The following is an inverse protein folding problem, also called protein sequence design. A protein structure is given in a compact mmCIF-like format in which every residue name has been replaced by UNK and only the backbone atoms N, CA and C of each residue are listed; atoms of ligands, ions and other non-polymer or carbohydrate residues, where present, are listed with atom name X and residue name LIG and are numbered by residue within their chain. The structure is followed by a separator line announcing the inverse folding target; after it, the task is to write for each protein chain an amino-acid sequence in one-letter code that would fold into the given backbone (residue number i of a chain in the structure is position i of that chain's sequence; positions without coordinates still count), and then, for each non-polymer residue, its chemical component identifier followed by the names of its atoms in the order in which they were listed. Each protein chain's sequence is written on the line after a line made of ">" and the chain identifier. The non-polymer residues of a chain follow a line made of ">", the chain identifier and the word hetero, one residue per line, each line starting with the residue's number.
data_IF_222990422134
#
_entry.id   IF_222990422134
#
_cell.length_a   1.000
_cell.length_b   1.000
_cell.length_c   1.000
_cell.angle_alpha   90.00
_cell.angle_beta   90.00
_cell.angle_gamma   90.00
#
_symmetry.space_group_name_H-M   'P 1'
#
loop_
_entity.id
_entity.type
_entity.pdbx_description
1 polymer ?
#
# COMPACT_ATOMS: atom_id res chain seq x y z
N UNK A 1 -26.86 18.39 26.82
CA UNK A 1 -26.06 19.55 26.13
C UNK A 1 -27.19 19.27 25.14
N UNK A 2 -27.60 20.08 23.74
CA UNK A 2 -28.46 19.50 22.67
C UNK A 2 -27.31 19.69 21.72
N UNK A 3 -27.16 18.77 20.91
CA UNK A 3 -26.37 19.06 19.60
C UNK A 3 -27.34 19.12 18.47
N UNK A 4 -27.21 20.57 18.15
CA UNK A 4 -27.90 20.85 16.91
C UNK A 4 -27.01 20.66 15.71
N UNK A 5 -26.94 20.01 15.17
CA UNK A 5 -26.97 19.76 13.60
C UNK A 5 -27.29 20.50 12.73
N UNK A 6 -26.67 21.14 11.92
CA UNK A 6 -26.56 22.23 10.80
C UNK A 6 -27.28 21.30 9.71
N UNK A 7 -28.41 21.87 9.04
CA UNK A 7 -28.56 21.23 7.59
C UNK A 7 -27.85 21.62 6.06
N UNK A 8 -26.83 22.32 6.58
CA UNK A 8 -25.71 22.53 5.56
C UNK A 8 -24.74 21.92 6.24
N UNK A 9 -24.22 20.23 5.86
CA UNK A 9 -23.10 19.63 5.73
C UNK A 9 -22.56 19.77 4.34
N UNK A 10 -21.60 20.26 4.23
CA UNK A 10 -20.41 21.10 3.54
C UNK A 10 -19.86 19.41 3.23
N UNK A 11 -19.52 18.89 2.18
CA UNK A 11 -18.56 18.03 1.56
C UNK A 11 -17.28 18.74 1.33
N UNK A 12 -16.90 18.27 2.00
CA UNK A 12 -15.17 19.12 1.95
C UNK A 12 -14.87 17.75 0.52
N UNK A 13 -14.41 18.96 -0.20
CA UNK A 13 -13.99 18.41 -1.86
C UNK A 13 -12.73 17.62 -1.43
N UNK A 14 -12.68 16.49 -1.44
CA UNK A 14 -11.94 15.52 -1.51
C UNK A 14 -11.11 15.74 -2.99
N UNK A 15 -9.65 16.01 -2.95
CA UNK A 15 -8.80 16.13 -4.05
C UNK A 15 -9.08 15.12 -4.79
N UNK A 16 -9.31 15.03 -6.08
CA UNK A 16 -9.01 13.72 -7.07
C UNK A 16 -7.62 13.58 -7.24
N UNK A 17 -7.29 12.18 -6.44
CA UNK A 17 -5.77 11.33 -6.59
C UNK A 17 -4.95 11.59 -7.65
N UNK A 18 -4.04 12.71 -7.66
CA UNK A 18 -3.65 12.38 -8.73
C UNK A 18 -2.84 11.05 -9.19
N UNK A 19 -2.45 10.72 -10.78
CA UNK A 19 -2.31 9.04 -10.46
C UNK A 19 -1.67 8.63 -9.42
N UNK A 20 -0.07 9.30 -8.95
CA UNK A 20 0.97 8.98 -8.16
C UNK A 20 0.76 8.77 -6.90
N UNK A 21 -0.19 9.88 -6.50
CA UNK A 21 -0.54 10.61 -4.95
C UNK A 21 0.09 9.08 -3.63
N UNK A 22 -0.64 8.31 -4.59
CA UNK A 22 -0.89 7.03 -3.22
C UNK A 22 0.57 6.21 -2.85
N UNK A 23 1.57 6.66 -4.49
CA UNK A 23 2.99 6.11 -4.08
C UNK A 23 3.91 7.03 -3.59
N UNK A 24 3.20 8.32 -3.50
CA UNK A 24 4.44 9.15 -2.98
C UNK A 24 3.98 9.30 -1.11
N UNK A 25 2.57 8.80 -0.76
CA UNK A 25 2.36 8.76 0.44
C UNK A 25 2.58 7.73 0.90
N UNK A 26 3.10 6.71 0.53
CA UNK A 26 3.28 5.14 0.79
C UNK A 26 5.02 5.89 0.81
N UNK A 27 5.77 6.45 0.09
CA UNK A 27 7.16 6.57 0.06
C UNK A 27 7.50 7.45 1.28
N UNK A 28 6.82 8.39 1.76
CA UNK A 28 6.80 8.94 2.86
C UNK A 28 6.31 8.36 4.07
N UNK A 29 5.72 7.49 4.21
CA UNK A 29 5.21 6.53 5.39
C UNK A 29 6.39 5.47 5.52
N UNK A 30 6.53 4.86 4.71
CA UNK A 30 8.04 3.80 4.91
C UNK A 30 9.31 4.39 5.07
N UNK A 31 9.34 5.89 4.97
CA UNK A 31 10.54 6.30 5.33
C UNK A 31 10.33 7.03 6.50
N UNK A 32 9.14 7.45 7.69
CA UNK A 32 9.01 7.74 8.67
C UNK A 32 8.65 6.59 9.46
N UNK A 33 8.41 5.36 8.93
CA UNK A 33 8.58 4.06 9.86
C UNK A 33 10.34 3.44 10.06
N UNK A 34 10.93 3.92 9.27
CA UNK A 34 12.24 3.52 8.83
C UNK A 34 12.78 2.41 8.34
N UNK A 35 11.53 2.05 7.74
CA UNK A 35 11.55 0.00 6.46
C UNK A 35 12.51 1.10 5.53
N UNK A 36 13.71 -0.40 5.91
CA UNK A 36 14.70 -0.58 4.47
C UNK A 36 14.57 -0.71 3.49
N UNK A 37 13.50 -0.30 2.79
CA UNK A 37 13.53 -0.29 0.95
C UNK A 37 13.91 0.89 0.36
N UNK A 38 14.18 1.05 -0.62
CA UNK A 38 14.95 1.99 -1.87
C UNK A 38 13.31 2.29 -2.56
N UNK A 39 12.17 3.68 -1.52
CA UNK A 39 11.19 3.91 -2.53
C UNK A 39 11.66 4.45 -3.99
N UNK A 40 12.76 4.62 -3.76
CA UNK A 40 12.81 4.69 -5.97
C UNK A 40 12.25 3.68 -6.65
N UNK A 41 11.88 2.91 -6.23
CA UNK A 41 12.02 1.46 -6.40
C UNK A 41 9.80 0.84 -7.16
N UNK A 42 9.28 1.89 -5.87
CA UNK A 42 7.87 1.99 -5.80
C UNK A 42 7.51 2.44 -7.73
N UNK A 43 6.63 1.41 -7.87
CA UNK A 43 6.16 1.64 -9.09
C UNK A 43 7.25 0.60 -10.21
N UNK A 44 8.02 0.66 -10.37
CA UNK A 44 8.86 -0.31 -11.04
C UNK A 44 8.57 -1.95 -10.84
N UNK A 45 7.84 -2.45 -11.87
CA UNK A 45 7.72 -4.29 -11.82
C UNK A 45 9.25 -4.63 -11.25
N UNK A 46 9.03 -6.14 -10.76
CA UNK A 46 9.86 -7.05 -10.20
C UNK A 46 11.14 -6.21 -10.07
N UNK A 47 11.29 -5.30 -9.26
CA UNK A 47 12.23 -4.27 -9.15
C UNK A 47 13.31 -4.83 -7.67
N UNK A 48 13.29 -6.23 -7.41
CA UNK A 48 13.92 -7.00 -6.29
C UNK A 48 14.42 -8.32 -6.49
N UNK A 49 15.27 -8.46 -7.42
CA UNK A 49 15.81 -9.73 -7.78
C UNK A 49 16.30 -10.45 -6.49
N UNK A 50 16.52 -10.05 -5.68
CA UNK A 50 16.93 -11.06 -4.12
C UNK A 50 15.69 -11.37 -3.43
N UNK A 51 14.64 -10.78 -3.60
CA UNK A 51 13.38 -11.58 -3.08
C UNK A 51 13.08 -9.98 -2.41
N UNK A 52 11.82 -9.70 -2.55
CA UNK A 52 10.85 -8.46 -2.11
C UNK A 52 9.66 -8.06 -2.68
N UNK A 53 8.71 -7.38 -2.32
CA UNK A 53 7.53 -6.38 -2.19
C UNK A 53 7.62 -5.93 -3.60
N UNK A 54 6.85 -6.01 -4.20
CA UNK A 54 6.57 -4.80 -5.45
C UNK A 54 5.13 -4.02 -5.35
N UNK A 55 5.39 -3.40 -5.91
CA UNK A 55 3.99 -2.34 -6.40
C UNK A 55 4.09 -1.39 -7.58
N UNK A 56 3.12 -1.81 -8.33
CA UNK A 56 3.03 -1.31 -9.98
C UNK A 56 1.75 -1.30 -10.47
N UNK A 57 1.50 -0.17 -11.56
CA UNK A 57 0.27 -0.15 -11.80
C UNK A 57 0.30 -0.96 -13.31
N UNK A 58 -0.37 -1.47 -13.94
CA UNK A 58 -0.69 -2.19 -15.14
C UNK A 58 -1.88 -2.49 -15.66
N UNK A 59 -1.91 -1.51 -16.77
CA UNK A 59 -3.33 -0.78 -17.74
C UNK A 59 -3.98 -0.30 -16.98
N UNK A 60 -5.30 -0.90 -15.81
CA UNK A 60 -5.63 -0.07 -15.06
C UNK A 60 -5.82 -0.83 -13.40
N UNK A 61 -4.71 -1.74 -13.67
CA UNK A 61 -4.93 -2.39 -11.91
C UNK A 61 -3.77 -2.12 -11.37
N UNK A 62 -3.69 -1.91 -10.38
CA UNK A 62 -2.61 -2.22 -9.11
C UNK A 62 -2.37 -3.50 -8.68
N UNK A 63 -1.11 -3.77 -8.69
CA UNK A 63 -1.12 -5.37 -8.92
C UNK A 63 0.75 -5.15 -7.24
N UNK A 64 0.20 -5.58 -6.24
CA UNK A 64 1.05 -6.06 -5.51
C UNK A 64 1.66 -7.17 -4.97
N UNK A 65 2.64 -7.92 -4.91
CA UNK A 65 3.09 -8.84 -5.06
C UNK A 65 4.82 -9.07 -4.35
N UNK A 66 4.94 -10.51 -4.07
CA UNK A 66 6.45 -10.70 -3.85
C UNK A 66 7.18 -10.95 -4.63
N UNK A 67 7.94 -10.74 -5.24
CA UNK A 67 8.78 -11.26 -6.67
C UNK A 67 10.15 -11.76 -5.46
N UNK A 68 10.38 -12.72 -5.84
CA UNK A 68 12.08 -13.56 -5.69
C UNK A 68 12.56 -13.92 -6.73
N UNK A 69 14.03 -14.15 -7.09
CA UNK A 69 14.24 -15.05 -8.10
C UNK A 69 13.17 -14.81 -9.72
N UNK A 70 12.64 -14.21 -10.14
CA UNK A 70 11.66 -14.27 -11.36
C UNK A 70 10.47 -14.37 -11.00
N UNK A 71 10.34 -14.73 -9.56
CA UNK A 71 8.95 -15.91 -9.20
C UNK A 71 8.27 -14.64 -8.21
N UNK A 72 6.78 -14.57 -9.24
CA UNK A 72 5.56 -13.92 -8.54
C UNK A 72 5.19 -14.18 -7.65
N UNK A 73 4.99 -14.28 -5.93
CA UNK A 73 3.70 -15.25 -5.23
C UNK A 73 3.13 -14.13 -4.16
N UNK A 74 1.88 -14.46 -3.73
CA UNK A 74 0.97 -13.57 -3.17
C UNK A 74 0.75 -12.08 -3.67
N UNK A 75 0.17 -12.33 -5.07
CA UNK A 75 0.30 -11.54 -5.79
C UNK A 75 -1.89 -10.70 -5.30
N UNK A 76 -1.85 -9.91 -5.03
CA UNK A 76 -2.93 -9.33 -4.80
C UNK A 76 -3.36 -7.70 -6.04
N UNK A 77 -4.55 -7.85 -5.99
CA UNK A 77 -5.06 -7.21 -7.37
C UNK A 77 -6.13 -5.96 -6.79
N UNK A 78 -5.85 -4.82 -7.08
CA UNK A 78 -6.53 -3.56 -6.53
C UNK A 78 -7.36 -2.45 -7.73
N UNK A 79 -8.27 -2.03 -7.73
CA UNK A 79 -8.80 -1.09 -8.68
C UNK A 79 -8.31 -0.11 -7.92
N UNK A 80 -7.91 0.84 -6.67
CA UNK A 80 -7.60 1.75 -6.01
C UNK A 80 -6.00 1.65 -5.52
N UNK A 81 -5.46 2.91 -5.96
CA UNK A 81 -4.38 2.93 -5.85
C UNK A 81 -3.85 3.71 -4.32
N UNK A 82 -4.92 3.73 -3.05
CA UNK A 82 -4.91 3.97 -2.23
C UNK A 82 -5.00 2.36 -1.22
N UNK A 83 -5.63 1.79 -1.65
CA UNK A 83 -5.47 0.18 -1.28
C UNK A 83 -4.58 -0.59 -1.48
N UNK A 84 -4.01 -0.15 -2.89
CA UNK A 84 -2.62 -1.54 -2.74
C UNK A 84 -1.45 -0.99 -2.20
N UNK A 85 -1.27 0.57 -2.11
CA UNK A 85 -0.44 1.41 -1.26
C UNK A 85 -1.08 1.02 0.09
N UNK A 86 -1.48 0.71 0.63
CA UNK A 86 -2.35 -0.09 2.02
C UNK A 86 -1.60 -1.06 2.15
N UNK A 87 -2.08 -1.81 1.39
CA UNK A 87 -2.01 -3.16 1.53
C UNK A 87 -0.28 -3.85 1.43
N UNK A 88 0.69 -2.78 0.58
CA UNK A 88 1.69 -3.04 0.46
C UNK A 88 2.67 -2.54 1.84
N UNK A 89 2.03 -1.54 2.23
CA UNK A 89 2.69 -1.31 3.77
C UNK A 89 2.07 -2.00 4.85
N UNK A 90 1.09 -2.99 4.65
CA UNK A 90 0.56 -3.82 5.76
C UNK A 90 1.52 -4.80 5.47
N UNK A 91 1.65 -5.04 4.42
CA UNK A 91 2.51 -6.84 4.05
C UNK A 91 4.55 -6.28 4.42
N UNK A 92 4.55 -4.67 4.49
CA UNK A 92 5.74 -4.83 5.00
C UNK A 92 6.03 -4.70 6.23
N UNK A 93 5.01 -4.35 7.12
CA UNK A 93 4.63 -4.30 8.51
C UNK A 93 4.67 -5.49 9.57
N UNK A 94 3.63 -5.97 8.80
CA UNK A 94 2.90 -7.26 9.28
C UNK A 94 4.14 -8.36 8.76
N UNK A 95 4.40 -8.68 8.33
CA UNK A 95 5.40 -10.08 7.14
C UNK A 95 4.36 -10.73 7.64
N UNK A 96 3.13 -10.74 6.85
CA UNK A 96 2.06 -11.84 6.91
C UNK A 96 2.79 -13.13 6.12
N UNK A 97 2.25 -14.14 6.59
CA UNK A 97 2.78 -16.00 5.81
C UNK A 97 1.80 -15.50 4.99
N UNK A 98 2.40 -16.72 4.01
CA UNK A 98 1.86 -16.51 2.43
C UNK A 98 0.82 -17.58 2.64
N UNK A 99 0.44 -17.34 3.66
CA UNK A 99 -1.31 -18.13 3.19
C UNK A 99 -2.12 -17.08 3.57
N UNK A 100 -3.89 -17.42 3.23
CA UNK A 100 -4.79 -16.24 3.67
C UNK A 100 -5.30 -16.28 4.66
N UNK A 101 -4.74 -16.69 5.94
CA UNK A 101 -5.16 -16.32 7.38
C UNK A 101 -4.63 -15.51 7.99
N UNK A 102 -3.44 -14.14 6.94
CA UNK A 102 -3.02 -13.06 8.03
C UNK A 102 -4.22 -11.87 7.59
N UNK A 103 -4.92 -11.71 6.80
CA UNK A 103 -5.78 -10.71 5.70
C UNK A 103 -6.54 -10.12 6.70
N UNK A 104 -6.19 -8.51 7.30
CA UNK A 104 -6.98 -8.11 8.32
C UNK A 104 -6.45 -8.13 10.15
N UNK A 105 -5.31 -8.71 9.86
CA UNK A 105 -4.42 -8.61 10.72
C UNK A 105 -3.33 -7.18 11.30
N UNK A 106 -3.93 -6.84 12.53
CA UNK A 106 -3.19 -5.74 12.85
C UNK A 106 -1.40 -6.11 12.50
N UNK A 107 -0.68 -5.15 12.03
CA UNK A 107 0.85 -5.29 12.09
C UNK A 107 1.48 -5.29 12.82
N UNK A 108 2.35 -6.31 13.74
CA UNK A 108 2.97 -6.17 14.84
C UNK A 108 4.46 -5.65 14.84
N UNK A 109 4.10 -4.17 14.94
CA UNK A 109 5.68 -3.07 15.01
C UNK A 109 6.36 -4.29 15.73
N UNK A 110 7.86 -4.48 15.80
CA UNK A 110 8.88 -4.91 16.15
C UNK A 110 9.27 -3.64 17.19
N UNK A 111 9.15 -3.70 18.18
CA UNK A 111 9.27 -2.91 19.52
C UNK A 111 10.79 -2.81 19.61
#
# INVERSE_FOLDING_TARGET
>A
MKIQWSEEYEFVQTPEPTPDWALRELALELQRLKIDINVRLLGVPDAFPDGGWCIHKEDDIWLVYHSERGRRSGAAIFTSSFDAANFYLWSRVAHPRNDNSDVGMLPRLKK
#
